data_IF_331775792435
#
_entry.id   IF_331775792435
#
_cell.length_a   1.000
_cell.length_b   1.000
_cell.length_c   1.000
_cell.angle_alpha   90.00
_cell.angle_beta   90.00
_cell.angle_gamma   90.00
#
_symmetry.space_group_name_H-M   'P 1'
#
loop_
_entity.id
_entity.type
_entity.pdbx_description
1 polymer ?
#
# COMPACT_ATOMS: atom_id res chain seq x y z
N UNK A 1 -7.36 34.20 7.56
CA UNK A 1 -6.89 33.06 8.42
C UNK A 1 -7.83 33.32 9.57
N UNK A 2 -8.81 32.27 10.76
CA UNK A 2 -8.98 33.06 11.44
C UNK A 2 -8.45 32.32 12.77
N UNK A 3 -8.92 32.21 13.68
CA UNK A 3 -7.97 32.36 15.18
C UNK A 3 -7.82 30.84 15.40
N UNK A 4 -8.52 30.11 14.93
CA UNK A 4 -8.78 28.36 14.94
C UNK A 4 -7.77 27.96 14.54
N UNK A 5 -6.70 28.79 13.13
CA UNK A 5 -5.91 28.02 12.65
C UNK A 5 -4.55 27.94 13.63
N UNK A 6 -4.37 29.30 14.22
CA UNK A 6 -3.30 28.74 15.12
C UNK A 6 -3.39 27.74 16.71
N UNK A 7 -4.09 26.83 16.66
CA UNK A 7 -4.89 25.97 17.54
C UNK A 7 -4.70 25.10 17.04
N UNK A 8 -4.72 23.58 18.05
CA UNK A 8 -5.01 22.19 17.72
C UNK A 8 -7.00 22.34 17.57
N UNK A 9 -7.40 21.61 16.19
CA UNK A 9 -8.45 21.87 15.50
C UNK A 9 -8.40 20.37 14.99
N UNK A 10 -9.80 19.77 14.51
CA UNK A 10 -10.06 18.83 13.92
C UNK A 10 -9.86 19.70 12.12
N UNK A 11 -9.68 18.89 11.50
CA UNK A 11 -9.74 19.02 10.15
C UNK A 11 -10.28 18.04 9.20
N UNK A 12 -11.27 17.34 8.48
CA UNK A 12 -11.71 16.54 7.90
C UNK A 12 -10.63 16.17 6.87
N UNK A 13 -10.32 14.87 6.83
CA UNK A 13 -9.42 14.01 6.04
C UNK A 13 -9.47 14.33 3.94
N UNK A 14 -8.75 15.03 3.72
CA UNK A 14 -9.05 14.81 2.06
C UNK A 14 -8.86 13.86 1.65
N UNK A 15 -9.77 12.69 0.89
CA UNK A 15 -8.66 11.58 0.21
C UNK A 15 -9.16 11.52 -1.49
N UNK A 16 -8.16 11.25 -1.86
CA UNK A 16 -8.13 11.17 -3.59
C UNK A 16 -8.63 9.80 -3.96
N UNK A 17 -9.54 9.99 -4.94
CA UNK A 17 -10.64 9.01 -4.99
C UNK A 17 -11.96 9.38 -4.68
N UNK A 18 -13.21 9.36 -4.83
CA UNK A 18 -14.10 8.85 -4.53
C UNK A 18 -14.69 8.12 -4.08
N UNK A 19 -15.55 8.02 -2.77
CA UNK A 19 -15.78 6.21 -1.87
C UNK A 19 -16.83 5.84 -2.40
N UNK A 20 -17.05 6.10 -3.61
CA UNK A 20 -18.37 5.11 -3.98
C UNK A 20 -17.46 4.21 -5.08
N UNK A 21 -16.56 4.64 -5.65
CA UNK A 21 -15.93 4.34 -7.10
C UNK A 21 -14.50 3.08 -6.49
N UNK A 22 -13.82 3.86 -5.08
CA UNK A 22 -12.72 3.77 -4.27
C UNK A 22 -13.20 3.27 -3.24
N UNK A 23 -14.06 2.05 -2.39
CA UNK A 23 -13.87 2.23 -1.34
C UNK A 23 -13.41 1.65 -0.41
N UNK A 24 -12.70 1.44 -0.90
CA UNK A 24 -10.78 1.45 0.10
C UNK A 24 -10.15 1.88 0.68
N UNK A 25 -9.14 2.27 1.56
CA UNK A 25 -8.26 2.94 1.85
C UNK A 25 -6.91 2.31 1.41
N UNK A 26 -5.97 3.05 1.27
CA UNK A 26 -4.36 2.41 0.67
C UNK A 26 -3.78 2.66 1.90
N UNK A 27 -3.34 1.92 3.10
CA UNK A 27 -2.26 1.82 3.74
C UNK A 27 -0.93 1.24 2.93
N UNK A 28 0.13 2.27 3.25
CA UNK A 28 1.43 1.32 3.27
C UNK A 28 2.11 1.47 4.27
N UNK A 29 3.11 0.82 4.28
CA UNK A 29 3.95 0.26 5.62
C UNK A 29 4.69 -0.42 5.27
N UNK A 30 6.01 -0.29 5.87
CA UNK A 30 7.83 -0.46 5.57
C UNK A 30 8.05 -1.52 6.67
N UNK A 31 8.35 -3.03 6.02
CA UNK A 31 8.69 -3.95 6.80
C UNK A 31 9.97 -3.70 7.67
N UNK A 32 9.90 -4.16 8.97
CA UNK A 32 10.84 -4.25 10.13
C UNK A 32 12.18 -4.29 8.98
N UNK A 33 12.37 -5.12 8.24
CA UNK A 33 13.86 -5.74 7.89
C UNK A 33 14.14 -5.47 6.61
N UNK A 34 13.23 -4.24 6.29
CA UNK A 34 13.67 -3.32 4.60
C UNK A 34 14.96 -2.51 5.18
N UNK A 35 15.73 -2.68 3.85
CA UNK A 35 16.65 -1.63 3.78
C UNK A 35 16.13 -0.08 3.20
N UNK A 36 16.72 0.62 4.11
CA UNK A 36 16.11 2.23 3.70
C UNK A 36 17.09 2.76 2.84
N UNK A 37 18.44 1.87 2.11
CA UNK A 37 19.19 2.68 1.43
C UNK A 37 18.70 2.64 -0.18
N UNK A 38 17.26 2.73 -0.77
CA UNK A 38 16.64 2.62 -1.88
C UNK A 38 17.19 1.53 -2.49
N UNK A 39 18.05 0.62 -2.41
CA UNK A 39 17.99 -0.75 -2.90
C UNK A 39 17.76 -1.94 -2.45
N UNK A 40 17.12 -2.96 -2.84
CA UNK A 40 16.81 -4.74 -2.58
C UNK A 40 17.60 -5.36 -3.36
N UNK A 41 18.66 -4.98 -4.04
CA UNK A 41 19.49 -6.33 -4.40
C UNK A 41 20.40 -7.21 -3.39
N UNK A 42 19.76 -7.05 -2.37
CA UNK A 42 20.86 -8.31 -1.27
C UNK A 42 19.40 -9.52 -0.84
N UNK A 43 20.29 -10.75 -1.25
CA UNK A 43 19.30 -11.80 -1.76
C UNK A 43 19.54 -12.01 -0.40
N UNK A 44 20.24 -12.00 1.00
CA UNK A 44 19.43 -12.59 2.04
C UNK A 44 18.81 -11.29 2.85
N UNK A 45 18.56 -10.04 2.68
CA UNK A 45 17.89 -9.19 2.76
C UNK A 45 16.49 -9.54 2.32
N UNK A 46 16.54 -9.87 1.00
CA UNK A 46 15.58 -10.88 0.33
C UNK A 46 14.48 -11.48 0.85
N UNK A 47 15.51 -12.58 1.80
CA UNK A 47 14.79 -13.72 2.09
C UNK A 47 14.20 -13.31 3.34
N UNK A 48 14.72 -12.55 4.74
CA UNK A 48 13.89 -12.02 5.52
C UNK A 48 12.92 -10.71 5.11
N UNK A 49 12.65 -10.23 4.02
CA UNK A 49 12.16 -9.21 3.97
C UNK A 49 10.70 -8.93 4.83
N UNK A 50 10.12 -9.92 5.00
CA UNK A 50 8.40 -9.88 5.43
C UNK A 50 8.87 -11.16 6.50
N UNK A 51 9.77 -11.22 7.56
CA UNK A 51 9.84 -12.11 8.21
C UNK A 51 8.62 -12.32 9.16
N UNK A 52 8.25 -11.24 9.66
CA UNK A 52 6.22 -11.55 10.65
C UNK A 52 5.58 -12.29 9.83
N UNK A 53 5.63 -12.31 8.23
CA UNK A 53 4.67 -13.21 6.95
C UNK A 53 5.43 -14.89 7.15
N UNK A 54 6.47 -14.40 7.06
CA UNK A 54 7.45 -15.90 6.85
C UNK A 54 7.50 -15.97 5.52
N UNK A 55 7.62 -14.73 4.90
CA UNK A 55 8.21 -15.16 3.39
C UNK A 55 9.09 -13.70 2.98
N UNK A 56 9.87 -14.14 1.28
CA UNK A 56 10.66 -13.19 1.12
C UNK A 56 10.31 -12.60 -0.15
N UNK A 57 11.32 -12.20 -0.86
CA UNK A 57 11.18 -12.50 -2.33
C UNK A 57 9.93 -11.92 -2.71
N UNK A 58 9.46 -11.15 -1.82
CA UNK A 58 7.43 -10.37 -2.55
C UNK A 58 7.00 -9.44 -1.75
N UNK A 59 6.29 -9.20 -1.95
CA UNK A 59 5.26 -8.43 -1.17
C UNK A 59 3.61 -8.43 -1.30
N UNK A 60 2.48 -8.44 -1.06
CA UNK A 60 0.87 -8.99 -0.70
C UNK A 60 0.02 -7.32 -0.82
N UNK A 61 -0.70 -7.77 -1.23
CA UNK A 61 -2.19 -6.80 -0.82
C UNK A 61 -2.84 -7.42 0.71
N UNK A 62 -2.75 -7.33 1.79
CA UNK A 62 -3.44 -7.98 2.87
C UNK A 62 -4.58 -6.97 2.83
N UNK A 63 -5.57 -7.66 3.23
CA UNK A 63 -6.90 -7.50 3.12
C UNK A 63 -8.02 -8.51 4.53
N UNK A 64 -8.71 -7.50 5.09
CA UNK A 64 -9.21 -7.95 6.20
C UNK A 64 -10.39 -9.35 5.24
N UNK A 65 -10.77 -10.49 6.18
CA UNK A 65 -11.42 -11.74 5.75
C UNK A 65 -12.92 -11.09 5.46
N UNK A 66 -13.49 -10.39 6.04
CA UNK A 66 -14.89 -9.86 5.81
C UNK A 66 -14.68 -9.07 4.17
N UNK A 67 -13.84 -7.97 4.11
CA UNK A 67 -13.60 -7.24 2.86
C UNK A 67 -13.62 -8.23 1.91
N UNK A 68 -12.56 -9.38 2.11
CA UNK A 68 -12.37 -10.46 0.67
C UNK A 68 -13.43 -11.28 0.61
N UNK A 69 -14.30 -11.63 1.73
CA UNK A 69 -15.41 -12.35 1.36
C UNK A 69 -16.86 -11.38 0.43
N UNK A 70 -16.84 -10.44 1.07
CA UNK A 70 -17.37 -9.34 0.35
C UNK A 70 -16.82 -9.44 -1.31
N UNK A 71 -15.91 -9.21 -1.58
CA UNK A 71 -15.52 -9.10 -3.02
C UNK A 71 -14.88 -10.41 -3.86
N UNK A 72 -15.59 -11.34 -3.22
CA UNK A 72 -15.25 -12.90 -3.47
C UNK A 72 -13.64 -13.72 -3.64
N UNK A 73 -12.80 -12.55 -2.76
CA UNK A 73 -11.10 -12.97 -2.67
C UNK A 73 -11.12 -13.81 -2.00
N UNK A 74 -10.25 -14.82 -2.42
CA UNK A 74 -9.41 -15.96 -1.07
C UNK A 74 -7.90 -15.87 -1.29
N UNK A 75 -7.33 -16.13 -0.03
CA UNK A 75 -6.20 -16.28 0.00
C UNK A 75 -5.12 -16.65 -1.33
N UNK A 76 -4.38 -16.09 -1.53
CA UNK A 76 -3.29 -15.99 -2.55
C UNK A 76 -3.64 -15.64 -4.11
N UNK A 77 -4.96 -15.65 -4.30
CA UNK A 77 -5.89 -15.05 -5.65
C UNK A 77 -4.80 -13.98 -5.90
N UNK A 78 -4.83 -13.71 -7.01
CA UNK A 78 -3.89 -12.82 -8.01
C UNK A 78 -5.13 -11.42 -8.39
N UNK A 79 -5.36 -10.38 -7.82
CA UNK A 79 -5.90 -9.33 -7.64
C UNK A 79 -5.19 -7.77 -8.30
N UNK A 80 -6.06 -7.12 -8.90
CA UNK A 80 -5.69 -5.79 -8.89
C UNK A 80 -5.71 -5.05 -7.85
N UNK A 81 -5.36 -3.92 -7.59
CA UNK A 81 -5.48 -2.68 -6.55
C UNK A 81 -5.25 -1.68 -7.82
N UNK A 82 -6.50 -0.83 -7.70
CA UNK A 82 -6.53 -0.20 -8.79
C UNK A 82 -7.04 1.53 -8.23
N UNK A 83 -6.24 2.39 -7.56
CA UNK A 83 -6.15 4.08 -8.21
C UNK A 83 -7.37 4.88 -8.46
N UNK A 84 -7.31 6.22 -9.02
CA UNK A 84 -7.54 6.70 -9.83
C UNK A 84 -6.66 7.08 -10.82
N UNK A 85 -5.25 7.34 -9.97
CA UNK A 85 -4.36 7.25 -10.70
C UNK A 85 -3.61 6.40 -11.81
N UNK A 86 -3.22 4.76 -11.36
CA UNK A 86 -2.59 3.55 -11.94
C UNK A 86 -3.73 2.37 -11.16
N UNK A 87 -3.04 0.97 -11.51
CA UNK A 87 -3.29 -0.05 -11.03
C UNK A 87 -1.94 -1.01 -10.93
N UNK A 88 -1.87 -1.83 -9.72
CA UNK A 88 -1.12 -2.91 -9.93
C UNK A 88 -1.04 -4.34 -9.96
N UNK A 89 -1.10 -5.17 -9.95
CA UNK A 89 -1.27 -6.65 -9.96
C UNK A 89 -0.93 -7.46 -8.93
N UNK A 90 -1.23 -7.60 -8.30
CA UNK A 90 -0.42 -8.38 -6.57
C UNK A 90 -1.39 -9.30 -6.02
N UNK A 91 -0.77 -10.53 -5.23
CA UNK A 91 -1.04 -11.44 -4.99
C UNK A 91 -1.73 -10.77 -3.14
N UNK A 92 -3.03 -11.30 -3.52
CA UNK A 92 -3.93 -11.13 -2.18
C UNK A 92 -3.08 -11.68 -0.88
N UNK A 93 -3.73 -11.28 0.27
CA UNK A 93 -3.12 -12.01 1.92
C UNK A 93 -4.24 -11.82 2.66
N UNK A 94 -5.43 -12.94 2.79
CA UNK A 94 -6.18 -12.90 3.60
C UNK A 94 -5.87 -12.65 5.77
N UNK A 95 -5.99 -11.80 6.05
CA UNK A 95 -5.74 -11.68 7.26
C UNK A 95 -6.59 -10.83 8.31
N UNK A 96 -7.08 -11.20 9.84
CA UNK A 96 -7.79 -10.03 10.05
C UNK A 96 -6.93 -9.28 11.05
N UNK A 97 -5.96 -8.76 11.37
CA UNK A 97 -4.92 -7.32 11.70
C UNK A 97 -5.31 -6.12 10.48
N UNK A 98 -6.27 -6.14 9.61
CA UNK A 98 -6.10 -5.29 8.64
C UNK A 98 -7.41 -4.63 9.26
N UNK A 99 -7.65 -3.60 9.06
CA UNK A 99 -9.57 -3.11 9.12
C UNK A 99 -10.06 -3.77 7.84
N UNK A 100 -11.67 -3.19 8.20
CA UNK A 100 -12.07 -3.84 7.04
C UNK A 100 -12.46 -2.73 6.01
N UNK A 101 -12.17 -1.49 6.12
CA UNK A 101 -12.13 -0.65 4.89
C UNK A 101 -10.78 -0.23 4.36
N UNK A 102 -9.54 -0.92 4.90
CA UNK A 102 -8.41 -0.70 4.43
C UNK A 102 -7.43 -1.76 3.75
N UNK A 103 -6.47 -1.80 2.95
CA UNK A 103 -6.26 -2.12 2.12
C UNK A 103 -4.27 -2.37 2.46
N UNK A 104 -3.58 -2.95 3.16
CA UNK A 104 -2.15 -2.46 3.04
C UNK A 104 -1.14 -3.38 2.02
N UNK A 105 -0.27 -2.42 1.93
CA UNK A 105 0.83 -2.92 0.58
C UNK A 105 2.41 -2.84 1.74
N UNK A 106 3.42 -3.76 1.76
CA UNK A 106 4.58 -3.30 2.25
C UNK A 106 5.25 -2.35 0.60
N UNK A 107 5.78 -1.46 1.22
CA UNK A 107 7.21 -0.50 0.74
C UNK A 107 8.29 -1.72 0.29
N UNK A 108 9.12 -0.92 -0.72
CA UNK A 108 10.67 -1.83 -0.94
C UNK A 108 10.44 -2.96 -1.89
N UNK A 109 9.25 -2.90 -2.39
CA UNK A 109 9.50 -4.08 -3.72
C UNK A 109 8.95 -3.20 -5.40
N UNK A 110 9.15 -4.22 -6.19
CA UNK A 110 8.57 -3.44 -7.25
C UNK A 110 9.31 -2.63 -8.21
N UNK A 111 10.75 -2.78 -7.80
CA UNK A 111 12.13 -2.18 -8.54
C UNK A 111 11.82 -2.79 -10.15
N UNK A 112 12.49 -1.91 -11.12
CA UNK A 112 12.59 -2.53 -12.50
C UNK A 112 13.95 -2.28 -12.94
N UNK A 113 14.88 -1.78 -11.97
CA UNK A 113 16.06 -1.92 -12.80
C UNK A 113 17.19 -2.14 -11.28
N UNK A 114 18.07 -2.14 -11.62
CA UNK A 114 19.22 -2.47 -10.27
C UNK A 114 19.98 -3.61 -9.91
N UNK A 115 19.46 -4.58 -10.42
CA UNK A 115 19.96 -5.77 -10.28
C UNK A 115 19.66 -6.72 -10.15
N UNK A 116 19.77 -8.18 -10.26
CA UNK A 116 19.05 -9.39 -10.25
C UNK A 116 18.16 -10.00 -9.18
N UNK A 117 18.51 -9.37 -8.49
CA UNK A 117 17.76 -9.90 -6.77
C UNK A 117 16.79 -8.74 -6.38
N UNK A 118 16.45 -7.58 -7.36
CA UNK A 118 15.04 -6.84 -6.91
C UNK A 118 14.37 -6.90 -8.40
N UNK A 119 15.15 -6.61 -9.24
CA UNK A 119 14.31 -6.46 -10.67
C UNK A 119 13.02 -7.19 -10.76
N UNK A 120 11.73 -7.22 -10.87
CA UNK A 120 10.55 -7.62 -11.27
C UNK A 120 9.88 -8.17 -9.90
N UNK A 121 10.59 -8.34 -8.84
CA UNK A 121 10.19 -8.54 -7.89
C UNK A 121 8.98 -7.81 -7.13
N UNK A 122 8.21 -8.60 -6.60
CA UNK A 122 7.27 -7.77 -6.08
C UNK A 122 6.33 -6.75 -6.68
N UNK A 123 5.44 -5.81 -5.99
CA UNK A 123 5.10 -4.70 -6.87
C UNK A 123 5.10 -3.40 -5.68
N UNK A 124 5.65 -2.11 -6.85
CA UNK A 124 5.49 -0.73 -6.01
C UNK A 124 4.38 -0.34 -5.92
N UNK A 125 4.04 0.14 -4.25
CA UNK A 125 2.51 0.39 -4.18
C UNK A 125 2.51 2.36 -4.43
N UNK A 126 3.79 2.82 -4.50
CA UNK A 126 4.01 4.13 -5.33
C UNK A 126 3.17 4.44 -6.36
N UNK A 127 3.24 2.93 -6.92
CA UNK A 127 2.48 3.30 -8.57
C UNK A 127 0.97 3.98 -8.48
N UNK A 128 0.45 3.74 -7.54
CA UNK A 128 -0.89 3.78 -7.42
C UNK A 128 -1.10 5.14 -6.11
N UNK A 129 -0.14 5.35 -5.63
CA UNK A 129 -0.26 6.83 -4.67
C UNK A 129 -0.69 7.93 -5.61
N UNK A 130 -1.44 8.54 -5.02
CA UNK A 130 -1.64 9.79 -5.72
C UNK A 130 -0.70 10.90 -4.93
N UNK A 131 -0.51 11.85 -6.04
CA UNK A 131 0.34 13.16 -5.79
C UNK A 131 -0.34 13.53 -5.39
N UNK A 132 -0.13 14.32 -3.60
CA UNK A 132 -0.92 14.77 -2.65
C UNK A 132 0.05 15.47 -1.65
N UNK A 133 -0.01 16.43 -1.19
CA UNK A 133 0.99 17.09 -0.36
C UNK A 133 -0.04 17.89 1.01
N UNK A 134 0.95 18.13 2.45
CA UNK A 134 0.05 19.01 3.03
C UNK A 134 0.47 20.33 3.10
N UNK A 135 -0.53 21.27 2.91
CA UNK A 135 0.01 22.46 2.17
C UNK A 135 0.61 23.63 2.96
N UNK A 136 0.59 23.40 4.25
CA UNK A 136 1.69 24.20 5.65
C UNK A 136 2.78 23.62 5.40
N UNK A 137 3.22 22.44 5.31
CA UNK A 137 4.96 21.56 5.70
C UNK A 137 5.66 21.59 4.47
N UNK A 138 4.41 21.37 3.66
CA UNK A 138 5.33 20.94 1.92
C UNK A 138 5.48 19.16 1.99
N UNK A 139 5.26 18.58 3.47
CA UNK A 139 5.33 17.35 3.05
C UNK A 139 3.79 16.29 2.48
N UNK A 140 4.97 15.35 2.04
CA UNK A 140 4.25 14.29 0.82
C UNK A 140 3.18 13.69 1.90
N UNK A 141 2.12 13.47 1.15
CA UNK A 141 0.60 12.78 1.54
C UNK A 141 0.44 11.79 1.05
N UNK A 142 1.11 10.64 1.86
CA UNK A 142 1.13 9.07 1.55
C UNK A 142 -0.42 8.40 2.41
N UNK A 143 -0.91 8.80 2.72
CA UNK A 143 -2.01 7.76 3.71
C UNK A 143 -3.67 8.73 3.30
N UNK A 144 -3.71 9.02 2.05
CA UNK A 144 -4.87 9.40 1.54
C UNK A 144 -5.20 9.06 0.23
N UNK A 145 -5.21 8.49 -0.30
CA UNK A 145 -5.32 7.54 -1.37
C UNK A 145 -5.96 6.81 -1.32
N UNK A 146 -7.60 6.47 -2.37
CA UNK A 146 -8.35 5.31 -2.04
C UNK A 146 -8.15 4.38 -3.31
N UNK A 147 -8.91 3.46 -3.05
CA UNK A 147 -8.72 1.99 -3.88
C UNK A 147 -9.65 0.99 -3.85
N UNK A 148 -10.09 0.47 -4.96
CA UNK A 148 -10.75 -0.43 -5.25
C UNK A 148 -10.22 -1.95 -5.88
N UNK A 149 -10.32 -3.17 -5.18
CA UNK A 149 -9.88 -4.29 -5.18
C UNK A 149 -10.66 -5.05 -5.99
N UNK A 150 -10.26 -5.94 -7.00
CA UNK A 150 -10.78 -7.10 -7.65
C UNK A 150 -10.04 -7.70 -8.55
N UNK A 151 -10.90 -9.29 -8.41
CA UNK A 151 -9.80 -10.46 -8.81
C UNK A 151 -9.02 -9.96 -10.79
N UNK A 152 -7.99 -10.40 -10.66
CA UNK A 152 -7.53 -10.66 -11.82
C UNK A 152 -7.61 -10.88 -13.23
#
# INVERSE_FOLDING_TARGET
>A
AGRLACLPHYEEAQFLGDKESYPLMLSTYQPLLNIENGNQNYPWAQEIFLAMHGVGWTNFVEINSKTARALGIRDRDVVWVESPFNRIQVRARVIEGIHPQVVSISCGQGHYVDGRWQKGIGVNPNEIIGVDYDHLSGQSSLFNTRVKVYKA
#
